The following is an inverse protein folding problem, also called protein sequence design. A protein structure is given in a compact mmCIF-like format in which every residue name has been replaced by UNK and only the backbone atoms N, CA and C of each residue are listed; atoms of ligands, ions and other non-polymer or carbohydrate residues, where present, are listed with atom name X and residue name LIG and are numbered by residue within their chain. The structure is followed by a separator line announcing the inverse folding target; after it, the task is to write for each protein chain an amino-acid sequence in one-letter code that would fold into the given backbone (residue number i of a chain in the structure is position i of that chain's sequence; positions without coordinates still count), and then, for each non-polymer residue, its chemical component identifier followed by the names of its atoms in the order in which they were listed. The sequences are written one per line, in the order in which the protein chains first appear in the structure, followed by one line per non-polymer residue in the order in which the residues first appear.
data_IF_654371752323
#
_entry.id   IF_654371752323
#
_cell.length_a   1.000
_cell.length_b   1.000
_cell.length_c   1.000
_cell.angle_alpha   90.00
_cell.angle_beta   90.00
_cell.angle_gamma   90.00
#
_symmetry.space_group_name_H-M   'P 1'
#
loop_
_entity.id
_entity.type
_entity.pdbx_description
1 polymer ?
#
# COMPACT_ATOMS: atom_id res chain seq x y z
N UNK A 1 -19.64 -17.03 -28.70
CA UNK A 1 -18.32 -17.84 -28.84
C UNK A 1 -17.28 -16.54 -28.36
N UNK A 2 -17.25 -16.08 -29.41
CA UNK A 2 -16.23 -14.70 -29.29
C UNK A 2 -15.39 -14.34 -27.87
N UNK A 3 -17.01 -14.11 -27.69
CA UNK A 3 -16.33 -13.14 -26.08
C UNK A 3 -15.45 -13.97 -24.82
N UNK A 4 -15.76 -15.47 -24.53
CA UNK A 4 -15.05 -15.83 -23.76
C UNK A 4 -14.13 -16.06 -24.21
N UNK A 5 -13.32 -16.29 -25.47
CA UNK A 5 -12.17 -16.40 -25.71
C UNK A 5 -11.21 -14.89 -25.36
N UNK A 6 -11.34 -13.89 -25.91
CA UNK A 6 -11.56 -12.77 -25.65
C UNK A 6 -10.77 -12.46 -24.04
N UNK A 7 -11.86 -13.26 -23.50
CA UNK A 7 -11.52 -13.16 -21.89
C UNK A 7 -10.53 -14.03 -21.34
N UNK A 8 -10.85 -15.04 -21.72
CA UNK A 8 -9.08 -16.06 -21.80
C UNK A 8 -8.14 -15.29 -22.13
N UNK A 9 -8.13 -15.38 -23.07
CA UNK A 9 -6.20 -14.40 -23.63
C UNK A 9 -6.16 -13.13 -23.00
N UNK A 10 -6.99 -12.04 -22.75
CA UNK A 10 -6.27 -10.86 -21.84
C UNK A 10 -5.99 -11.40 -20.69
N UNK A 11 -6.98 -12.47 -19.95
CA UNK A 11 -6.32 -12.95 -18.62
C UNK A 11 -4.74 -13.53 -18.85
N UNK A 12 -4.37 -14.19 -19.85
CA UNK A 12 -2.98 -14.63 -19.82
C UNK A 12 -2.58 -13.70 -20.28
N UNK A 13 -2.45 -12.89 -21.31
CA UNK A 13 -1.62 -11.81 -21.66
C UNK A 13 -1.49 -10.42 -20.55
N UNK A 14 -2.03 -10.33 -19.82
CA UNK A 14 -2.22 -10.20 -17.97
C UNK A 14 -1.40 -10.72 -17.71
N UNK A 15 -1.83 -11.92 -16.93
CA UNK A 15 -0.71 -12.76 -15.98
C UNK A 15 0.58 -13.09 -16.95
N UNK A 16 0.92 -13.36 -17.98
CA UNK A 16 2.59 -13.54 -18.12
C UNK A 16 3.06 -12.24 -19.27
N UNK A 17 2.25 -11.29 -19.65
CA UNK A 17 2.69 -10.06 -20.08
C UNK A 17 3.10 -8.66 -19.26
N UNK A 18 2.67 -8.76 -18.27
CA UNK A 18 2.96 -7.87 -16.60
C UNK A 18 4.38 -8.20 -16.26
N UNK A 19 4.76 -9.27 -15.64
CA UNK A 19 5.76 -9.35 -15.11
C UNK A 19 6.54 -9.62 -16.20
N UNK A 20 6.78 -9.52 -17.19
CA UNK A 20 7.49 -9.76 -18.36
C UNK A 20 7.85 -8.12 -18.50
N UNK A 21 6.75 -7.29 -18.73
CA UNK A 21 7.51 -5.71 -19.18
C UNK A 21 8.07 -5.28 -17.56
N UNK A 22 7.71 -5.78 -16.09
CA UNK A 22 8.39 -5.31 -15.36
C UNK A 22 9.63 -5.93 -15.64
N UNK A 23 10.08 -7.22 -15.78
CA UNK A 23 11.21 -7.30 -15.83
C UNK A 23 12.17 -6.74 -16.97
N UNK A 24 11.65 -6.42 -17.66
CA UNK A 24 11.64 -5.90 -18.72
C UNK A 24 12.68 -4.18 -18.73
N UNK A 25 11.44 -3.75 -17.72
CA UNK A 25 11.51 -2.16 -17.42
C UNK A 25 12.90 -2.14 -16.40
N UNK A 26 13.06 -3.33 -15.41
CA UNK A 26 14.00 -3.38 -14.84
C UNK A 26 15.49 -3.85 -14.93
N UNK A 27 15.57 -4.59 -16.23
CA UNK A 27 16.86 -4.54 -16.98
C UNK A 27 16.75 -3.64 -17.58
N UNK A 28 16.35 -2.74 -18.50
CA UNK A 28 16.52 -1.47 -19.18
C UNK A 28 17.16 -0.85 -18.10
N UNK A 29 16.69 -0.37 -16.35
CA UNK A 29 17.09 0.56 -15.62
C UNK A 29 18.76 0.13 -15.30
N UNK A 30 18.64 -1.35 -15.11
CA UNK A 30 19.96 -2.08 -14.84
C UNK A 30 20.73 -1.57 -15.93
N UNK A 31 20.82 -1.82 -17.36
CA UNK A 31 21.28 -1.65 -18.48
C UNK A 31 22.20 -0.16 -18.50
N UNK A 32 20.87 0.57 -17.89
CA UNK A 32 21.59 2.42 -18.05
C UNK A 32 22.48 2.71 -16.95
N UNK A 33 22.04 1.67 -15.84
CA UNK A 33 23.42 1.97 -14.61
C UNK A 33 24.61 1.28 -14.40
N UNK A 34 24.88 0.31 -15.83
CA UNK A 34 25.62 -0.71 -15.93
C UNK A 34 27.20 -0.28 -14.99
N UNK A 35 27.61 0.62 -15.74
CA UNK A 35 28.74 1.35 -15.35
C UNK A 35 29.01 2.07 -14.27
N UNK A 36 28.02 2.50 -13.39
CA UNK A 36 28.15 2.24 -12.26
C UNK A 36 27.93 1.05 -11.02
N UNK A 37 27.25 0.42 -11.57
CA UNK A 37 27.42 -1.31 -10.80
C UNK A 37 28.38 -1.95 -11.13
N UNK A 38 29.65 -2.06 -12.18
CA UNK A 38 30.07 -2.34 -12.57
C UNK A 38 31.90 -1.88 -11.61
N UNK A 39 31.79 -0.27 -11.19
CA UNK A 39 32.77 0.58 -10.77
C UNK A 39 33.17 -0.15 -9.21
N UNK A 40 32.63 -0.52 -8.98
CA UNK A 40 32.52 -0.90 -7.19
C UNK A 40 32.28 -2.99 -6.91
N UNK A 41 33.17 -3.00 -6.48
CA UNK A 41 33.58 -4.46 -5.95
C UNK A 41 32.55 -4.21 -4.47
N UNK A 42 31.74 -5.58 -4.57
CA UNK A 42 30.58 -5.33 -3.56
C UNK A 42 31.10 -6.83 -2.62
N UNK A 43 30.79 -6.71 -1.18
CA UNK A 43 30.64 -7.68 -0.72
C UNK A 43 29.54 -8.32 -0.77
N UNK A 44 28.99 -9.68 -1.19
CA UNK A 44 27.64 -10.34 -1.20
C UNK A 44 27.60 -10.71 -0.38
N UNK A 45 26.80 -10.99 0.65
CA UNK A 45 26.38 -11.66 1.84
C UNK A 45 25.29 -12.27 1.71
N UNK A 46 24.77 -13.32 0.96
CA UNK A 46 23.89 -14.26 0.75
C UNK A 46 22.60 -14.62 2.32
N UNK A 47 22.99 -14.48 3.23
CA UNK A 47 22.20 -14.43 4.79
C UNK A 47 21.40 -13.29 4.87
N UNK A 48 22.22 -11.87 4.73
CA UNK A 48 21.73 -11.14 4.76
C UNK A 48 20.73 -10.44 3.88
N UNK A 49 20.91 -10.99 2.66
CA UNK A 49 19.85 -10.52 1.56
C UNK A 49 18.99 -11.86 1.57
N UNK A 50 18.82 -13.09 2.16
CA UNK A 50 17.43 -13.73 2.25
C UNK A 50 16.67 -12.56 3.53
N UNK A 51 17.85 -12.63 4.47
CA UNK A 51 17.02 -11.88 5.68
C UNK A 51 16.31 -10.48 5.15
N UNK A 52 16.89 -9.64 4.59
CA UNK A 52 16.19 -8.76 3.91
C UNK A 52 14.91 -9.02 2.77
N UNK A 53 15.10 -10.09 2.15
CA UNK A 53 13.70 -10.39 1.31
C UNK A 53 12.85 -10.91 2.15
N UNK A 54 13.00 -11.60 3.47
CA UNK A 54 11.76 -12.44 4.21
C UNK A 54 11.20 -10.87 5.16
N UNK A 55 12.16 -10.07 5.25
CA UNK A 55 11.27 -8.75 6.20
C UNK A 55 10.59 -8.05 4.99
N UNK A 56 10.80 -8.11 3.59
CA UNK A 56 9.88 -7.72 2.61
C UNK A 56 9.05 -8.57 2.55
N UNK A 57 8.63 -9.73 2.37
CA UNK A 57 7.99 -10.41 2.65
C UNK A 57 6.47 -10.22 3.68
N UNK A 58 7.15 -10.20 4.94
CA UNK A 58 6.49 -9.36 6.04
C UNK A 58 5.72 -8.16 5.92
N UNK A 59 6.52 -7.30 5.29
CA UNK A 59 5.92 -6.15 4.59
C UNK A 59 4.70 -6.36 4.20
N UNK A 60 4.75 -7.21 2.87
CA UNK A 60 3.29 -7.54 1.60
C UNK A 60 2.06 -8.13 2.74
N UNK A 61 2.61 -8.62 3.32
CA UNK A 61 1.57 -9.77 4.09
C UNK A 61 1.18 -8.61 5.00
N UNK A 62 1.85 -7.92 5.98
CA UNK A 62 1.33 -6.71 6.76
C UNK A 62 0.26 -5.79 6.21
N UNK A 63 0.41 -5.70 5.06
CA UNK A 63 -0.71 -4.47 4.21
C UNK A 63 -1.62 -5.20 3.99
N UNK A 64 -1.70 -6.54 3.74
CA UNK A 64 -3.01 -7.37 4.02
C UNK A 64 -3.78 -7.12 4.93
N UNK A 65 -2.92 -7.92 6.62
CA UNK A 65 -4.03 -7.73 7.63
C UNK A 65 -4.25 -6.17 7.92
N UNK A 66 -3.47 -5.20 7.85
CA UNK A 66 -4.00 -3.99 7.84
C UNK A 66 -5.31 -3.37 6.90
N UNK A 67 -5.00 -3.91 6.05
CA UNK A 67 -6.28 -3.92 5.19
C UNK A 67 -7.68 -4.65 5.85
N UNK A 68 -7.41 -5.51 6.14
CA UNK A 68 -8.57 -6.32 6.98
C UNK A 68 -8.67 -5.54 7.84
N UNK A 69 -8.19 -5.49 8.22
CA UNK A 69 -8.22 -4.44 10.06
C UNK A 69 -9.63 -3.08 10.01
N UNK A 70 -8.73 -2.32 8.37
CA UNK A 70 -9.48 -1.20 7.86
C UNK A 70 -10.98 -1.77 7.82
N UNK A 71 -11.22 -2.36 7.22
CA UNK A 71 -12.55 -2.96 6.36
C UNK A 71 -13.10 -3.83 7.48
N UNK A 72 -13.03 -4.44 8.74
CA UNK A 72 -13.67 -4.76 9.64
C UNK A 72 -13.89 -3.37 10.79
N UNK A 73 -13.22 -2.70 10.85
CA UNK A 73 -13.73 -1.06 11.09
C UNK A 73 -15.03 -0.43 10.63
N UNK A 74 -15.40 -0.55 9.14
CA UNK A 74 -16.15 -0.04 8.09
C UNK A 74 -17.15 -1.69 8.40
N UNK A 75 -17.27 -2.29 9.49
CA UNK A 75 -18.54 -3.17 9.50
C UNK A 75 -18.41 -4.40 8.37
N UNK A 76 -17.23 -4.11 7.25
CA UNK A 76 -17.35 -5.70 6.53
C UNK A 76 -16.31 -6.34 7.36
N UNK A 77 -16.63 -7.73 7.30
CA UNK A 77 -15.68 -8.80 8.24
C UNK A 77 -15.82 -10.09 7.32
N UNK A 78 -14.37 -9.85 6.58
CA UNK A 78 -13.98 -10.93 5.70
C UNK A 78 -12.65 -11.60 6.36
N UNK A 79 -13.32 -12.93 6.15
CA UNK A 79 -11.88 -14.05 6.65
C UNK A 79 -10.06 -13.53 5.92
N UNK A 80 -9.14 -13.54 6.48
CA UNK A 80 -7.80 -13.17 6.53
C UNK A 80 -7.35 -13.85 4.97
N UNK A 81 -7.55 -14.98 4.54
CA UNK A 81 -6.89 -15.74 3.61
C UNK A 81 -7.75 -14.76 2.18
N UNK A 82 -8.91 -14.86 2.13
CA UNK A 82 -9.74 -13.92 1.18
C UNK A 82 -9.12 -12.28 0.97
N UNK A 83 -8.51 -11.76 2.35
CA UNK A 83 -8.21 -10.02 2.28
C UNK A 83 -7.06 -10.41 1.56
N UNK A 84 -6.15 -10.97 2.18
CA UNK A 84 -4.88 -11.33 1.73
C UNK A 84 -4.53 -11.32 0.17
N UNK A 85 -5.19 -12.62 -0.65
CA UNK A 85 -5.50 -12.75 -1.79
C UNK A 85 -5.99 -12.10 -3.04
N UNK A 86 -7.09 -11.02 -2.39
CA UNK A 86 -7.80 -9.87 -3.04
C UNK A 86 -6.53 -8.78 -2.69
N UNK A 87 -6.38 -8.57 -1.80
CA UNK A 87 -5.19 -7.26 -1.56
C UNK A 87 -3.86 -7.51 -2.12
N UNK A 88 -2.86 -8.69 -2.27
CA UNK A 88 -1.92 -8.75 -2.79
C UNK A 88 -2.03 -9.11 -4.51
N UNK A 89 -3.17 -9.62 -4.98
CA UNK A 89 -3.04 -10.15 -6.42
C UNK A 89 -3.87 -8.42 -6.92
N UNK A 90 -4.46 -7.43 -6.33
CA UNK A 90 -4.77 -5.85 -6.30
C UNK A 90 -3.62 -5.28 -6.98
N UNK A 91 -2.68 -5.60 -5.83
CA UNK A 91 -1.41 -4.77 -6.01
C UNK A 91 -0.47 -5.03 -7.32
N UNK A 92 -0.36 -6.34 -7.86
CA UNK A 92 0.01 -6.22 -9.35
C UNK A 92 -0.56 -5.27 -10.16
N UNK A 93 -1.49 -5.32 -10.27
CA UNK A 93 -2.32 -4.19 -11.19
C UNK A 93 -1.65 -2.64 -11.00
N UNK A 94 -0.81 -2.44 -10.48
CA UNK A 94 -0.48 -0.90 -10.08
C UNK A 94 0.62 -0.83 -11.04
N UNK A 95 1.63 -1.55 -11.39
CA UNK A 95 2.02 -1.90 -12.61
C UNK A 95 1.62 -1.22 -14.14
N UNK A 96 0.18 -0.98 -14.32
CA UNK A 96 -0.29 -0.89 -15.06
C UNK A 96 -0.20 1.15 -15.37
N UNK A 97 0.03 1.38 -15.83
CA UNK A 97 0.32 3.20 -15.83
C UNK A 97 -0.96 3.43 -15.28
N UNK A 98 -0.61 4.76 -14.71
CA UNK A 98 -1.74 5.51 -14.46
C UNK A 98 -2.41 5.32 -12.56
N UNK A 99 -1.87 4.57 -11.68
CA UNK A 99 -1.93 4.13 -10.36
C UNK A 99 -2.77 3.88 -9.95
N UNK A 100 -4.37 3.86 -10.48
CA UNK A 100 -5.44 3.78 -10.08
C UNK A 100 -6.19 2.92 -10.27
N UNK A 101 -5.33 1.31 -11.19
CA UNK A 101 -6.02 0.22 -11.42
C UNK A 101 -6.27 -0.98 -10.51
N UNK A 102 -5.29 -0.35 -9.50
CA UNK A 102 -5.26 -1.56 -8.38
C UNK A 102 -6.53 -1.33 -7.61
N UNK A 103 -6.85 0.28 -7.02
CA UNK A 103 -7.92 0.36 -6.45
C UNK A 103 -9.50 0.32 -7.44
N UNK A 104 -9.55 0.02 -8.27
CA UNK A 104 -11.01 -0.10 -9.00
C UNK A 104 -10.79 -1.75 -8.66
N UNK A 105 -9.60 -2.03 -9.20
CA UNK A 105 -9.76 -3.99 -8.75
C UNK A 105 -10.31 -4.52 -7.84
N UNK A 106 -9.85 -3.42 -7.07
CA UNK A 106 -9.73 -4.26 -5.87
C UNK A 106 -11.45 -4.01 -5.27
N UNK A 107 -11.64 -2.45 -5.33
CA UNK A 107 -13.49 -2.73 -5.25
C UNK A 107 -14.36 -3.71 -5.90
N UNK A 108 -13.87 -4.09 -6.94
CA UNK A 108 -14.52 -4.58 -7.72
C UNK A 108 -14.88 -6.03 -7.49
N UNK A 109 -13.55 -6.96 -7.18
CA UNK A 109 -13.41 -7.97 -6.24
C UNK A 109 -13.81 -8.21 -4.93
N UNK A 110 -14.03 -7.16 -4.00
CA UNK A 110 -14.13 -7.14 -2.54
C UNK A 110 -15.81 -7.31 -2.74
N UNK A 111 -16.41 -6.59 -3.87
CA UNK A 111 -18.28 -6.73 -3.92
C UNK A 111 -18.41 -7.99 -4.25
N UNK A 112 -17.96 -9.01 -4.75
CA UNK A 112 -17.74 -10.56 -5.00
C UNK A 112 -18.34 -11.08 -3.60
N UNK A 113 -17.63 -10.53 -2.63
CA UNK A 113 -17.54 -11.28 -1.48
C UNK A 113 -18.82 -10.14 0.00
N UNK A 114 -19.76 -9.54 -0.95
CA UNK A 114 -20.78 -9.14 -0.18
C UNK A 114 -20.31 -7.52 -0.05
N UNK A 115 -19.25 -7.29 0.15
CA UNK A 115 -19.11 -5.70 0.81
C UNK A 115 -19.48 -4.90 -0.36
N UNK A 116 -20.47 -3.74 0.15
CA UNK A 116 -20.95 -2.22 -0.83
C UNK A 116 -19.79 -1.81 -1.13
N UNK A 117 -19.62 -1.55 -2.67
CA UNK A 117 -19.01 -0.18 -3.27
C UNK A 117 -18.45 0.94 -1.98
N UNK A 118 -19.47 1.37 -1.78
CA UNK A 118 -18.86 2.97 -0.39
C UNK A 118 -18.12 2.09 0.57
N UNK A 119 -18.36 1.64 1.22
CA UNK A 119 -17.45 0.69 2.30
C UNK A 119 -15.80 0.35 1.33
N UNK A 120 -15.91 -0.74 0.35
CA UNK A 120 -14.78 -0.61 -0.65
C UNK A 120 -14.14 0.13 -1.09
N UNK A 121 -14.70 1.58 -1.48
CA UNK A 121 -14.09 2.95 -1.81
C UNK A 121 -13.78 3.64 -0.29
N UNK A 122 -14.33 3.77 0.63
CA UNK A 122 -14.00 3.99 2.19
C UNK A 122 -12.71 3.68 2.37
N UNK A 123 -12.77 2.53 2.44
CA UNK A 123 -11.30 1.55 2.63
C UNK A 123 -10.40 1.88 2.19
N UNK A 124 -10.37 2.08 0.58
CA UNK A 124 -9.38 2.31 0.15
C UNK A 124 -8.26 3.74 0.45
N UNK A 125 -9.47 5.04 0.53
CA UNK A 125 -9.11 6.46 1.04
C UNK A 125 -8.68 6.17 2.30
N UNK A 126 -9.23 5.43 3.11
CA UNK A 126 -8.64 5.47 4.74
C UNK A 126 -6.89 4.64 4.63
N UNK A 127 -7.29 3.81 3.45
CA UNK A 127 -5.48 2.64 3.25
C UNK A 127 -4.59 3.68 3.47
N UNK A 128 -4.73 4.81 1.78
CA UNK A 128 -4.32 5.30 1.26
C UNK A 128 -3.53 6.83 2.02
N UNK A 129 -4.39 7.36 2.20
CA UNK A 129 -4.20 8.56 3.73
C UNK A 129 -3.22 7.97 4.31
N UNK A 130 -3.84 6.77 5.56
CA UNK A 130 -3.41 6.69 6.47
C UNK A 130 -2.43 6.28 6.24
N UNK A 131 -1.42 5.13 5.33
CA UNK A 131 -0.33 4.80 4.83
C UNK A 131 0.84 6.08 3.92
N UNK A 132 0.28 6.78 3.49
CA UNK A 132 1.31 7.86 3.32
C UNK A 132 1.52 8.87 4.36
N UNK A 133 0.96 9.34 5.13
CA UNK A 133 0.92 9.88 6.82
C UNK A 133 1.42 8.77 7.03
N UNK A 134 1.50 7.46 7.54
CA UNK A 134 2.48 6.78 8.17
C UNK A 134 4.11 6.77 7.73
N UNK A 135 4.16 6.87 6.25
CA UNK A 135 5.30 7.06 5.71
C UNK A 135 6.09 7.99 5.97
N UNK A 136 5.30 9.61 5.64
CA UNK A 136 5.83 10.97 6.42
C UNK A 136 6.06 10.96 7.73
N UNK A 137 5.55 10.18 8.73
CA UNK A 137 5.44 10.59 10.27
C UNK A 137 6.69 9.76 10.25
N UNK A 138 7.01 8.97 9.93
CA UNK A 138 8.28 8.04 9.89
C UNK A 138 9.50 8.39 9.29
N UNK A 139 9.12 9.07 8.05
CA UNK A 139 10.16 9.74 7.88
C UNK A 139 11.07 10.80 8.71
N UNK A 140 9.81 12.00 9.17
CA UNK A 140 10.11 12.92 10.29
C UNK A 140 10.54 12.42 10.98
N UNK A 141 10.49 11.87 11.67
CA UNK A 141 11.17 10.74 13.06
C UNK A 141 12.39 10.49 12.85
N UNK A 142 12.78 10.23 11.76
CA UNK A 142 13.84 9.71 11.04
C UNK A 142 14.93 10.78 11.19
N UNK A 143 14.54 11.94 10.88
CA UNK A 143 15.46 13.26 10.87
C UNK A 143 16.19 13.53 12.00
N UNK A 144 15.65 13.26 13.02
CA UNK A 144 16.32 13.67 14.10
C UNK A 144 17.50 12.49 14.45
N UNK A 145 17.72 11.49 13.63
CA UNK A 145 18.74 11.17 13.29
C UNK A 145 20.12 11.39 11.78
N UNK A 146 19.73 12.59 11.42
CA UNK A 146 20.25 13.12 10.46
C UNK A 146 21.38 14.32 10.37
N UNK A 147 21.42 14.27 11.95
CA UNK A 147 22.49 15.28 12.83
C UNK A 147 23.76 15.53 12.58
N UNK A 148 23.99 13.80 12.55
CA UNK A 148 25.53 13.84 12.62
C UNK A 148 26.25 13.65 10.87
N UNK A 149 25.33 13.47 9.95
CA UNK A 149 25.49 13.06 8.71
C UNK A 149 25.39 14.07 7.64
N UNK A 150 26.04 13.99 6.54
CA UNK A 150 26.44 15.06 5.63
C UNK A 150 26.30 16.10 5.30
N UNK A 151 25.98 17.06 3.99
CA UNK A 151 26.25 18.12 3.77
C UNK A 151 24.58 18.79 4.78
N UNK A 152 23.88 18.34 4.48
CA UNK A 152 22.16 18.82 5.59
C UNK A 152 22.72 18.92 7.12
N UNK A 153 23.10 17.93 7.99
CA UNK A 153 23.96 18.14 8.99
C UNK A 153 23.87 19.68 9.86
N UNK A 154 25.04 20.49 9.11
CA UNK A 154 24.58 21.91 9.42
C UNK A 154 23.58 22.68 8.97
N UNK A 155 22.56 22.92 7.94
CA UNK A 155 21.55 22.94 8.44
C UNK A 155 20.52 22.49 9.44
N UNK A 156 20.65 21.14 9.70
CA UNK A 156 19.86 20.42 10.94
C UNK A 156 20.05 20.51 12.19
N UNK A 157 21.15 21.31 12.54
CA UNK A 157 21.67 21.76 13.69
C UNK A 157 20.81 22.39 14.40
N UNK A 158 20.02 23.10 13.83
CA UNK A 158 18.97 24.21 14.49
C UNK A 158 18.05 23.59 14.92
N UNK A 159 17.41 25.16 15.82
CA UNK A 159 15.86 24.75 16.31
C UNK A 159 14.91 24.48 15.78
N UNK A 160 15.05 25.06 14.12
CA UNK A 160 14.53 25.23 12.68
C UNK A 160 13.91 23.87 12.47
N UNK A 161 14.74 22.79 12.46
CA UNK A 161 14.01 21.55 12.46
C UNK A 161 13.37 20.80 13.09
N UNK A 162 13.71 21.26 14.60
CA UNK A 162 12.86 20.34 15.52
C UNK A 162 11.46 20.95 15.45
N UNK A 163 11.85 22.28 14.74
CA UNK A 163 10.13 23.20 14.50
C UNK A 163 9.38 22.54 13.61
N UNK A 164 10.14 22.35 12.47
CA UNK A 164 9.46 21.95 10.99
C UNK A 164 9.37 20.39 11.61
N UNK A 165 9.89 19.87 12.27
CA UNK A 165 9.38 18.26 12.14
C UNK A 165 8.16 17.61 13.06
N UNK A 166 8.39 19.17 14.00
CA UNK A 166 6.76 18.85 15.09
C UNK A 166 5.92 19.50 14.20
N UNK A 167 6.30 20.70 13.52
CA UNK A 167 4.82 21.33 12.66
C UNK A 167 4.46 20.07 11.77
N UNK A 168 5.37 19.33 11.42
CA UNK A 168 4.61 18.20 10.18
C UNK A 168 3.92 17.11 10.82
N UNK A 169 4.72 16.44 12.11
CA UNK A 169 3.93 15.66 13.04
C UNK A 169 2.67 16.67 13.28
N UNK A 170 2.13 17.71 13.69
CA UNK A 170 1.26 18.14 14.14
C UNK A 170 0.49 18.18 13.09
N UNK A 171 0.68 18.51 11.54
CA UNK A 171 -0.13 18.79 10.41
C UNK A 171 -0.95 17.60 9.80
N UNK A 172 0.13 16.40 9.97
CA UNK A 172 -0.02 14.70 9.77
C UNK A 172 -1.38 14.62 10.32
N UNK A 173 -1.23 14.56 12.13
CA UNK A 173 -2.63 14.94 13.17
C UNK A 173 -3.57 15.02 12.96
N UNK A 174 -3.48 16.52 12.27
CA UNK A 174 -4.71 17.17 11.92
C UNK A 174 -5.20 16.77 10.72
N UNK A 175 -4.48 16.77 9.34
CA UNK A 175 -5.11 15.90 8.28
C UNK A 175 -5.85 14.78 8.62
N UNK A 176 -5.14 13.33 9.63
CA UNK A 176 -5.81 12.15 10.22
C UNK A 176 -7.00 12.47 11.08
N UNK A 177 -7.67 13.60 11.21
CA UNK A 177 -8.58 13.72 11.93
C UNK A 177 -9.74 13.61 10.93
N UNK A 178 -10.77 13.13 11.64
CA UNK A 178 -12.14 12.28 10.56
C UNK A 178 -12.69 13.30 9.97
N UNK A 179 -13.07 14.59 10.78
CA UNK A 179 -13.59 15.83 9.93
C UNK A 179 -12.68 16.61 8.55
N UNK A 180 -11.76 16.03 8.43
CA UNK A 180 -10.62 16.42 7.32
C UNK A 180 -10.79 15.62 6.45
N UNK A 181 -10.54 14.39 6.93
CA UNK A 181 -10.54 13.07 6.03
C UNK A 181 -12.35 12.92 5.65
N UNK A 182 -12.95 13.40 6.19
CA UNK A 182 -14.26 13.42 5.67
C UNK A 182 -14.55 14.45 4.65
N UNK A 183 -13.72 15.01 4.84
CA UNK A 183 -14.02 16.93 4.01
C UNK A 183 -13.39 16.50 2.90
N UNK A 184 -11.81 15.80 2.76
CA UNK A 184 -11.02 15.10 1.18
C UNK A 184 -11.74 14.35 0.62
N UNK A 185 -12.50 13.09 1.41
CA UNK A 185 -13.32 12.23 0.54
C UNK A 185 -14.57 12.98 0.11
N UNK A 186 -15.17 13.76 0.43
CA UNK A 186 -16.49 14.46 0.06
C UNK A 186 -16.02 15.20 -1.32
N UNK A 187 -14.80 16.00 -1.04
CA UNK A 187 -13.83 16.85 -2.12
C UNK A 187 -13.97 15.95 -3.14
N UNK A 188 -13.34 14.77 -3.53
CA UNK A 188 -13.33 14.00 -4.31
C UNK A 188 -14.21 13.10 -4.95
N UNK A 189 -15.50 13.04 -4.15
CA UNK A 189 -16.06 12.30 -4.69
C UNK A 189 -17.49 13.44 -4.53
N UNK A 190 -17.72 14.95 -4.98
CA UNK A 190 -18.02 15.81 -5.62
C UNK A 190 -17.27 16.04 -6.98
N UNK A 191 -16.24 15.94 -7.18
CA UNK A 191 -15.39 15.84 -8.05
C UNK A 191 -15.75 14.99 -9.28
N UNK A 192 -16.04 13.76 -8.28
CA UNK A 192 -16.33 12.70 -9.64
C UNK A 192 -17.97 12.65 -9.97
N UNK A 193 -18.37 13.63 -9.06
CA UNK A 193 -19.78 13.90 -9.41
C UNK A 193 -20.94 12.50 -8.97
N UNK A 194 -20.25 12.29 -7.36
CA UNK A 194 -20.85 11.18 -6.50
C UNK A 194 -21.48 11.87 -5.46
N UNK A 195 -22.05 11.41 -4.98
CA UNK A 195 -22.75 11.70 -3.55
C UNK A 195 -21.82 11.59 -2.54
N UNK A 196 -22.18 12.47 -1.66
CA UNK A 196 -21.36 12.45 -0.58
C UNK A 196 -21.35 11.38 0.35
N UNK A 197 -20.05 10.91 0.88
CA UNK A 197 -20.38 9.88 2.13
C UNK A 197 -19.92 10.12 3.69
N UNK A 198 -20.31 9.83 4.79
CA UNK A 198 -19.54 9.89 5.61
C UNK A 198 -19.13 8.94 6.55
N UNK A 199 -17.67 8.71 6.90
CA UNK A 199 -17.08 7.83 7.00
C UNK A 199 -17.22 7.77 8.68
N UNK A 200 -18.13 6.60 9.32
CA UNK A 200 -18.77 6.93 10.91
C UNK A 200 -17.39 6.22 11.22
N UNK A 201 -15.87 6.65 11.01
CA UNK A 201 -14.91 6.26 12.00
C UNK A 201 -14.70 6.83 12.89
N UNK A 202 -14.05 5.94 14.02
CA UNK A 202 -13.72 7.06 15.13
C UNK A 202 -11.91 7.64 15.08
N UNK A 203 -11.88 8.63 15.57
CA UNK A 203 -10.23 9.12 15.55
C UNK A 203 -9.05 8.30 15.87
N UNK A 204 -9.55 7.69 17.14
CA UNK A 204 -8.78 6.35 17.88
C UNK A 204 -8.61 5.06 16.58
N UNK A 205 -9.48 4.51 15.60
CA UNK A 205 -9.26 3.40 14.74
C UNK A 205 -8.64 3.94 13.66
N UNK A 206 -8.47 5.71 12.92
CA UNK A 206 -7.69 5.89 12.18
C UNK A 206 -6.18 5.90 12.77
N UNK A 207 -5.93 6.40 13.80
CA UNK A 207 -4.16 6.41 15.02
C UNK A 207 -4.08 4.84 14.96
N UNK A 208 -5.15 3.82 15.41
CA UNK A 208 -4.48 2.61 15.61
C UNK A 208 -4.07 2.41 13.65
N UNK A 209 -4.98 2.14 12.81
CA UNK A 209 -4.80 1.98 11.50
C UNK A 209 -3.23 2.94 11.10
N UNK A 210 -2.96 3.69 11.18
CA UNK A 210 -1.75 4.64 10.80
C UNK A 210 -0.42 4.41 11.57
N UNK A 211 -0.70 3.98 12.98
CA UNK A 211 0.33 3.50 13.66
C UNK A 211 1.06 1.92 13.49
N UNK A 212 -0.14 0.94 12.68
CA UNK A 212 0.23 -0.23 12.20
C UNK A 212 0.70 0.41 10.38
N UNK A 213 0.07 0.86 9.93
CA UNK A 213 1.09 1.21 8.89
C UNK A 213 2.41 1.90 9.16
N UNK A 214 3.15 2.65 10.70
CA UNK A 214 4.75 2.89 10.92
C UNK A 214 4.86 1.48 10.91
N UNK A 215 4.42 0.46 11.90
CA UNK A 215 4.91 -0.58 12.29
C UNK A 215 5.53 -1.66 10.69
N UNK A 216 4.42 -1.60 9.79
CA UNK A 216 5.13 -1.79 8.70
C UNK A 216 5.97 -1.12 7.54
N UNK A 217 5.85 0.31 7.80
CA UNK A 217 7.53 1.03 6.98
C UNK A 217 8.34 0.40 8.41
N UNK A 218 8.88 0.45 9.45
CA UNK A 218 9.54 -0.24 10.43
C UNK A 218 10.02 -1.51 9.81
N UNK A 219 9.57 -2.41 9.64
CA UNK A 219 9.73 -3.45 9.18
C UNK A 219 10.18 -3.26 7.93
N UNK A 220 9.65 -2.74 6.57
CA UNK A 220 10.27 -2.68 6.03
C UNK A 220 11.42 -1.62 5.72
N UNK A 221 11.91 -0.66 6.32
CA UNK A 221 12.91 0.05 6.32
C UNK A 221 14.09 -0.77 7.49
N UNK A 222 13.77 -2.04 8.39
CA UNK A 222 14.85 -2.67 8.60
C UNK A 222 15.04 -3.75 7.52
N UNK A 223 14.35 -4.36 6.63
CA UNK A 223 14.45 -4.95 5.53
C UNK A 223 15.63 -4.20 4.61
N UNK A 224 15.34 -3.16 4.36
CA UNK A 224 16.12 -2.34 3.72
C UNK A 224 17.32 -2.18 4.12
N UNK A 225 17.83 -1.48 5.43
CA UNK A 225 19.11 -1.57 6.27
C UNK A 225 19.69 -3.05 6.60
N UNK A 226 19.08 -3.99 6.29
CA UNK A 226 19.70 -5.26 6.38
C UNK A 226 20.39 -5.45 4.77
N UNK A 227 19.33 -5.11 3.86
CA UNK A 227 19.82 -5.14 2.81
C UNK A 227 21.26 -3.92 2.20
N UNK A 228 21.41 -2.94 2.86
CA UNK A 228 22.67 -1.93 3.16
C UNK A 228 23.56 -2.87 3.87
N UNK A 229 23.67 -3.43 4.61
CA UNK A 229 24.42 -4.41 5.49
C UNK A 229 25.21 -5.68 4.63
N UNK A 230 24.10 -5.90 3.57
CA UNK A 230 24.45 -7.04 2.58
C UNK A 230 25.80 -6.43 1.73
N UNK A 231 25.44 -5.72 1.50
CA UNK A 231 26.60 -4.11 0.76
C UNK A 231 28.07 -4.08 1.10
N UNK A 232 27.24 -3.62 2.14
CA UNK A 232 28.67 -2.88 2.53
C UNK A 232 28.16 -3.37 4.45
N UNK A 233 28.95 -3.98 5.01
CA UNK A 233 28.96 -4.83 6.07
C UNK A 233 29.60 -3.64 7.48
N UNK A 234 30.25 -2.71 7.39
CA UNK A 234 30.43 -1.62 7.66
C UNK A 234 29.40 -0.19 7.94
N UNK A 235 28.53 -0.62 7.78
CA UNK A 235 27.29 1.06 7.95
C UNK A 235 26.83 0.73 9.11
N UNK A 236 27.05 1.92 10.08
CA UNK A 236 26.87 2.32 10.91
C UNK A 236 25.17 1.66 11.48
N UNK A 237 25.19 1.19 12.89
CA UNK A 237 23.68 1.10 13.32
C UNK A 237 22.82 2.76 13.06
N UNK A 238 23.35 3.68 13.74
CA UNK A 238 22.78 4.51 13.16
C UNK A 238 22.42 5.28 11.94
N UNK A 239 22.57 4.48 10.95
CA UNK A 239 22.17 4.42 9.89
C UNK A 239 20.82 3.78 9.76
N UNK A 240 20.47 2.89 10.35
CA UNK A 240 18.64 1.93 10.39
C UNK A 240 17.73 2.96 10.43
N UNK A 241 17.28 4.05 11.47
CA UNK A 241 16.59 4.99 11.38
C UNK A 241 16.43 5.80 9.85
N UNK A 242 17.97 6.11 9.54
CA UNK A 242 17.64 6.93 8.26
C UNK A 242 17.43 6.10 7.37
N UNK A 243 17.55 4.76 6.84
CA UNK A 243 17.59 3.76 6.29
C UNK A 243 15.50 3.79 6.82
N UNK A 244 15.41 3.53 7.14
CA UNK A 244 13.47 3.94 7.75
C UNK A 244 13.51 4.81 7.07
N UNK A 245 13.45 6.05 7.48
CA UNK A 245 12.68 7.17 6.72
C UNK A 245 12.68 7.09 5.13
N UNK A 246 14.21 6.62 4.46
CA UNK A 246 14.38 6.75 3.06
C UNK A 246 13.82 5.99 2.50
N UNK A 247 13.34 4.65 2.97
CA UNK A 247 12.65 3.69 2.62
C UNK A 247 11.21 4.04 1.90
N UNK A 248 10.11 4.65 3.45
CA UNK A 248 9.38 5.11 4.07
C UNK A 248 9.04 5.83 2.85
N UNK A 249 9.61 7.47 3.14
CA UNK A 249 9.58 8.62 1.79
C UNK A 249 9.85 8.32 0.56
N UNK A 250 10.94 7.51 0.22
CA UNK A 250 11.15 6.92 -1.20
C UNK A 250 9.63 6.61 -1.96
N UNK A 251 9.02 5.77 -1.05
CA UNK A 251 7.86 4.89 -1.15
C UNK A 251 7.03 5.69 -1.77
N UNK A 252 6.40 6.52 -0.84
CA UNK A 252 5.84 7.82 -0.95
C UNK A 252 5.51 8.38 -2.27
N UNK A 253 6.76 9.07 -2.60
CA UNK A 253 7.24 9.87 -4.06
C UNK A 253 6.95 8.87 -5.11
N UNK A 254 7.49 7.82 -4.75
CA UNK A 254 7.11 6.51 -6.53
C UNK A 254 5.47 6.65 -6.31
N UNK A 255 4.75 6.63 -5.36
CA UNK A 255 3.33 6.54 -5.17
C UNK A 255 2.93 7.65 -5.63
N UNK A 256 2.96 8.68 -5.48
CA UNK A 256 2.27 10.47 -6.08
C UNK A 256 2.94 10.06 -7.39
N UNK A 257 3.94 9.81 -7.49
CA UNK A 257 4.40 10.17 -9.09
C UNK A 257 3.74 9.09 -10.19
N UNK A 258 2.57 9.78 -10.81
CA UNK A 258 1.58 9.29 -11.49
C UNK A 258 2.04 8.51 -13.37
N UNK A 259 2.94 9.66 -13.28
CA UNK A 259 3.76 9.16 -14.59
C UNK A 259 4.24 8.39 -15.09
N UNK A 260 4.95 7.26 -13.91
CA UNK A 260 5.52 5.99 -14.27
C UNK A 260 4.64 4.70 -13.91
N UNK A 261 4.83 3.74 -14.42
CA UNK A 261 4.29 2.24 -13.70
C UNK A 261 4.75 2.24 -12.15
N UNK A 262 4.25 1.94 -11.29
CA UNK A 262 4.79 2.15 -9.96
C UNK A 262 5.68 2.81 -9.18
N UNK A 263 5.86 4.10 -9.64
CA UNK A 263 6.94 4.99 -9.48
C UNK A 263 8.29 4.07 -10.20
N UNK A 264 8.29 3.49 -10.74
CA UNK A 264 9.49 3.41 -11.58
C UNK A 264 10.42 4.69 -12.06
N UNK A 265 11.49 4.79 -11.81
CA UNK A 265 12.60 6.11 -11.94
C UNK A 265 12.35 7.29 -10.28
N UNK A 266 11.46 7.34 -9.91
CA UNK A 266 11.21 8.34 -9.26
C UNK A 266 11.60 8.24 -7.43
N UNK A 267 11.14 6.53 -7.33
CA UNK A 267 11.39 5.86 -5.75
C UNK A 267 13.07 5.97 -5.98
N UNK A 268 13.60 5.25 -6.76
CA UNK A 268 15.87 4.84 -6.96
C UNK A 268 16.22 5.93 -7.01
N UNK A 269 15.51 7.26 -7.97
CA UNK A 269 16.32 8.82 -7.48
C UNK A 269 16.06 9.21 -5.96
N UNK A 270 14.70 9.05 -5.36
CA UNK A 270 14.18 9.57 -4.44
C UNK A 270 15.65 8.90 -3.15
N UNK A 271 15.93 7.21 -3.53
CA UNK A 271 16.72 6.47 -2.41
C UNK A 271 18.42 7.35 -2.76
N UNK A 272 18.68 7.32 -4.25
CA UNK A 272 19.83 8.22 -4.22
C UNK A 272 20.45 9.16 -3.60
N UNK A 273 19.13 10.54 -3.94
CA UNK A 273 19.02 11.57 -3.20
C UNK A 273 19.06 11.74 -2.23
N UNK A 274 18.24 11.11 -1.24
CA UNK A 274 18.23 10.80 -0.07
C UNK A 274 19.37 10.79 0.94
N UNK A 275 20.14 9.82 0.13
CA UNK A 275 21.31 8.99 0.57
C UNK A 275 22.64 10.09 0.34
N UNK A 276 22.41 10.47 -0.47
CA UNK A 276 23.54 11.50 -0.92
C UNK A 276 23.51 12.71 0.31
N UNK A 277 22.21 13.02 0.86
CA UNK A 277 21.59 14.10 1.72
C UNK A 277 22.23 13.46 3.14
N UNK A 278 21.64 12.21 3.50
CA UNK A 278 21.84 11.89 4.74
C UNK A 278 23.46 11.07 5.05
N UNK A 279 24.23 10.52 4.29
CA UNK A 279 24.91 9.07 4.83
C UNK A 279 25.94 9.60 3.51
N UNK A 280 27.58 9.46 3.81
CA UNK A 280 28.36 9.52 2.83
C UNK A 280 28.82 8.06 1.84
N UNK A 281 27.65 7.94 1.14
CA UNK A 281 27.51 6.72 0.34
C UNK A 281 27.81 7.24 -0.79
N UNK A 282 28.98 6.12 -1.15
CA UNK A 282 29.53 6.41 -2.87
C UNK A 282 27.68 6.61 -4.11
N UNK A 283 27.33 7.33 -4.62
CA UNK A 283 26.41 7.16 -5.58
C UNK A 283 26.22 5.54 -6.09
N UNK A 284 27.27 5.34 -6.69
CA UNK A 284 27.31 4.01 -7.58
C UNK A 284 26.43 2.64 -6.36
N UNK A 285 26.74 3.35 -5.33
CA UNK A 285 26.51 1.85 -3.81
C UNK A 285 24.60 2.39 -3.49
N UNK A 286 24.20 3.52 -3.92
CA UNK A 286 23.73 3.64 -3.21
C UNK A 286 22.33 3.43 -4.74
N UNK A 287 22.93 3.72 -5.54
CA UNK A 287 22.02 3.79 -7.13
C UNK A 287 21.79 1.85 -7.06
N UNK A 288 22.86 0.79 -6.75
CA UNK A 288 22.65 -0.69 -6.67
C UNK A 288 21.61 -1.04 -5.30
N UNK A 289 21.67 -0.42 -4.18
CA UNK A 289 20.69 -0.52 -3.15
C UNK A 289 19.31 0.38 -3.45
N UNK A 290 19.07 0.76 -4.13
CA UNK A 290 18.14 1.20 -4.58
C UNK A 290 17.34 0.77 -5.84
N UNK A 291 18.06 0.08 -7.10
CA UNK A 291 17.94 -1.25 -7.74
C UNK A 291 17.23 -2.45 -7.20
N UNK A 292 18.30 -2.98 -6.01
CA UNK A 292 18.16 -4.32 -5.20
C UNK A 292 16.85 -4.43 -4.81
N UNK A 293 17.03 -2.98 -3.82
CA UNK A 293 15.88 -2.84 -2.86
C UNK A 293 14.15 -3.18 -3.66
N UNK A 294 14.20 -2.95 -5.13
CA UNK A 294 12.89 -2.71 -5.54
C UNK A 294 12.78 -4.29 -6.24
N UNK A 295 13.91 -4.75 -6.60
CA UNK A 295 14.05 -6.13 -7.27
C UNK A 295 14.01 -7.25 -5.92
N UNK A 296 14.55 -7.04 -4.93
CA UNK A 296 14.03 -7.73 -3.67
C UNK A 296 12.65 -8.01 -3.67
N UNK A 297 12.42 -6.81 -3.29
CA UNK A 297 11.26 -6.32 -3.28
C UNK A 297 9.61 -6.91 -3.85
N UNK A 298 10.47 -6.77 -5.45
CA UNK A 298 9.22 -7.32 -6.20
C UNK A 298 9.05 -8.56 -6.49
N UNK A 299 10.46 -9.68 -6.29
CA UNK A 299 10.18 -10.93 -5.69
C UNK A 299 9.43 -11.55 -4.97
N UNK A 300 9.56 -10.85 -3.73
CA UNK A 300 8.57 -10.74 -2.64
C UNK A 300 7.48 -10.61 -2.83
N UNK A 301 6.59 -9.42 -3.56
CA UNK A 301 5.32 -9.65 -4.03
C UNK A 301 4.56 -11.00 -4.70
N UNK A 302 6.05 -11.18 -5.65
CA UNK A 302 5.39 -12.16 -7.16
C UNK A 302 5.47 -13.50 -6.00
N UNK A 303 6.10 -13.78 -4.73
CA UNK A 303 5.83 -14.97 -4.07
C UNK A 303 4.88 -15.21 -3.62
N UNK A 304 4.46 -13.85 -2.58
CA UNK A 304 3.31 -13.71 -1.76
C UNK A 304 2.19 -13.39 -2.21
N UNK A 305 1.97 -13.27 -3.41
CA UNK A 305 0.62 -13.40 -4.17
C UNK A 305 0.98 -14.73 -4.89
N UNK A 306 1.45 -15.44 -5.53
CA UNK A 306 1.82 -17.02 -6.12
C UNK A 306 1.04 -17.74 -4.49
N UNK A 307 1.74 -17.43 -3.50
CA UNK A 307 1.96 -18.82 -2.09
C UNK A 307 -0.80 -18.06 -2.41
N UNK A 308 -0.75 -17.23 -2.07
CA UNK A 308 -1.72 -16.27 -1.90
C UNK A 308 -2.65 -17.44 -3.00
N UNK A 309 -2.42 -17.20 -3.76
CA UNK A 309 -3.46 -18.00 -4.94
C UNK A 309 -3.27 -19.54 -5.05
N UNK A 310 -2.29 -20.24 -4.78
CA UNK A 310 -1.84 -21.31 -4.65
C UNK A 310 -2.79 -22.04 -3.70
N UNK A 311 -2.98 -21.22 -2.21
CA UNK A 311 -3.62 -21.64 -1.07
C UNK A 311 -4.90 -21.85 -1.79
N UNK A 312 -5.56 -21.09 -2.21
CA UNK A 312 -6.85 -21.11 -2.47
C UNK A 312 -7.75 -21.88 -3.66
N UNK A 313 -7.11 -23.17 -3.95
CA UNK A 313 -7.59 -23.52 -5.08
C UNK A 313 -8.98 -24.48 -4.88
N UNK A 314 -9.00 -24.73 -3.56
CA UNK A 314 -10.41 -25.59 -3.12
C UNK A 314 -12.15 -24.63 -2.89
N UNK A 315 -11.26 -23.98 -2.40
CA UNK A 315 -12.32 -22.69 -1.43
C UNK A 315 -13.21 -21.92 -3.20
N UNK A 316 -13.04 -21.06 -3.95
CA UNK A 316 -13.36 -20.92 -4.95
C UNK A 316 -14.12 -21.86 -6.10
N UNK A 317 -13.26 -23.30 -6.19
CA UNK A 317 -14.64 -24.24 -6.68
C UNK A 317 -15.74 -24.71 -5.84
N UNK A 318 -15.98 -24.96 -4.67
CA UNK A 318 -16.98 -25.03 -3.74
C UNK A 318 -18.08 -23.75 -4.47
N UNK A 319 -17.80 -22.43 -3.98
CA UNK A 319 -18.32 -21.31 -4.20
C UNK A 319 -19.22 -21.38 -5.22
N UNK A 320 -18.13 -21.69 -6.91
CA UNK A 320 -18.95 -21.91 -7.97
C UNK A 320 -19.62 -23.04 -8.24
N UNK A 321 -19.52 -23.96 -7.28
CA UNK A 321 -20.47 -25.10 -7.70
C UNK A 321 -21.83 -25.05 -6.97
N UNK A 322 -21.44 -24.42 -5.23
CA UNK A 322 -23.13 -23.76 -5.04
C UNK A 322 -24.26 -22.83 -5.85
N UNK A 323 -22.94 -21.78 -6.81
CA UNK A 323 -23.75 -20.74 -7.39
C UNK A 323 -24.93 -21.80 -8.47
N UNK A 324 -23.92 -22.48 -9.14
CA UNK A 324 -24.66 -23.73 -10.00
C UNK A 324 -25.75 -24.57 -9.82
N UNK A 325 -25.54 -25.13 -8.69
CA UNK A 325 -27.02 -25.77 -7.90
C UNK A 325 -28.13 -24.77 -7.47
N UNK A 326 -27.97 -23.58 -7.50
CA UNK A 326 -28.99 -22.70 -7.69
C UNK A 326 -29.41 -21.95 -8.33
N UNK A 327 -30.08 -22.88 -9.52
CA UNK A 327 -30.82 -22.19 -10.98
C UNK A 327 -32.34 -22.12 -10.57
N UNK A 328 -33.21 -21.91 -10.45
CA UNK A 328 -34.24 -21.73 -10.03
C UNK A 328 -34.98 -22.60 -11.52
N UNK A 329 -35.23 -23.77 -11.50
CA UNK A 329 -36.20 -24.18 -12.27
C UNK A 329 -37.55 -24.18 -11.72
N UNK A 330 -38.65 -23.71 -12.47
CA UNK A 330 -39.72 -23.08 -11.98
C UNK A 330 -40.93 -22.40 -11.54
N UNK A 331 -41.86 -21.49 -11.33
CA UNK A 331 -41.92 -21.15 -10.18
C UNK A 331 -43.55 -21.91 -9.86
N UNK A 332 -42.87 -22.90 -8.48
CA UNK A 332 -44.15 -23.10 -8.27
C UNK A 332 -44.80 -22.07 -7.07
N UNK A 333 -45.57 -21.98 -7.60
CA UNK A 333 -46.54 -20.98 -6.53
C UNK A 333 -46.61 -21.43 -5.26
N UNK A 334 -46.61 -21.56 -3.97
CA UNK A 334 -47.06 -21.37 -2.94
C UNK A 334 -46.55 -20.59 -1.45
N UNK A 335 -47.45 -19.24 -0.86
CA UNK A 335 -46.86 -18.75 0.05
C UNK A 335 -46.44 -19.69 1.48
N UNK A 336 -46.44 -18.70 2.52
CA UNK A 336 -45.65 -17.69 3.24
C UNK A 336 -44.97 -18.27 4.31
N UNK A 337 -43.45 -17.26 4.67
CA UNK A 337 -43.15 -17.37 5.94
C UNK A 337 -41.65 -17.24 6.52
N UNK A 338 -41.37 -16.18 6.50
CA UNK A 338 -40.42 -15.78 7.70
C UNK A 338 -39.13 -15.80 7.30
N UNK A 339 -38.61 -14.58 7.95
CA UNK A 339 -37.02 -14.51 8.48
C UNK A 339 -35.73 -13.87 7.52
N UNK A 340 -36.50 -12.87 7.18
CA UNK A 340 -35.11 -11.94 6.52
C UNK A 340 -34.76 -11.24 7.70
N UNK A 341 -33.90 -11.42 8.43
CA UNK A 341 -32.75 -10.08 9.96
C UNK A 341 -32.52 -9.13 9.12
N UNK A 342 -33.13 -7.98 9.37
CA UNK A 342 -32.19 -6.86 8.37
C UNK A 342 -31.71 -6.38 9.55
N UNK A 343 -30.39 -5.96 8.65
CA UNK A 343 -29.20 -5.29 9.16
C UNK A 343 -29.61 -4.17 9.09
N UNK A 344 -29.90 -3.82 10.41
CA UNK A 344 -29.87 -1.83 11.05
C UNK A 344 -29.08 -1.60 10.82
N UNK A 345 -29.00 -0.57 9.75
CA UNK A 345 -27.98 0.58 9.69
C UNK A 345 -28.81 1.65 10.47
N UNK A 346 -27.49 2.33 11.82
CA UNK A 346 -27.90 3.15 12.26
C UNK A 346 -28.20 4.32 11.54
N UNK A 347 -30.11 4.27 11.64
CA UNK A 347 -30.99 5.51 11.41
C UNK A 347 -30.40 6.92 11.74
N UNK A 348 -30.48 7.86 10.74
CA UNK A 348 -29.90 9.03 11.02
C UNK A 348 -31.28 10.19 11.48
N UNK A 349 -31.15 10.20 12.86
CA UNK A 349 -32.35 11.37 13.65
C UNK A 349 -32.96 12.39 13.23
N UNK A 350 -34.14 12.56 12.61
CA UNK A 350 -34.74 13.45 12.08
C UNK A 350 -34.68 14.87 13.01
N UNK A 351 -34.17 15.94 12.43
CA UNK A 351 -34.12 17.46 12.79
C UNK A 351 -35.32 18.27 12.77
N UNK A 352 -36.27 17.64 14.61
CA UNK A 352 -37.29 18.64 14.25
C UNK A 352 -37.10 20.30 13.91
N UNK A 353 -38.07 20.44 13.08
CA UNK A 353 -38.43 21.75 12.43
C UNK A 353 -38.81 22.54 13.56
N UNK A 354 -38.35 23.39 14.75
CA UNK A 354 -39.25 24.81 15.46
C UNK A 354 -40.08 25.65 14.39
N UNK A 355 -41.37 25.30 14.64
CA UNK A 355 -42.18 26.49 14.36
C UNK A 355 -42.23 27.69 14.90
N UNK A 356 -41.92 28.67 14.65
CA UNK A 356 -41.89 30.53 15.25
C UNK A 356 -43.25 30.44 14.85
N UNK A 357 -43.85 30.88 16.32
CA UNK A 357 -45.16 31.35 16.25
C UNK A 357 -45.09 32.60 17.21
N UNK A 358 -45.32 33.09 16.78
CA UNK A 358 -45.64 34.79 17.32
C UNK A 358 -44.44 35.53 17.68
#
# INVERSE_FOLDING_TARGET
MRRSTFKKIGKRVLQIGLPVVILALFLNQVKNNWSQLTAHTFQWNPWLLGLAFFGFMLQEVSYGLIWQNILARLGARLGLRICLRIYLASEFVRYIPGNVWHILTRILWVGKYGVSRPVAFASMTIELITKLAAGMLVFSASLLFWRDFGAIGSLLNGPLVDILGSASIFALLVILHPRVLNGLLNLVLRLLKRNPVQLAVRYSDILLVTLAWCASWLVAGCAFYVLLLALWPGAPLVALPICIGIYALAWDIGFVSFITPSGLGFREAAIVGLFALALPLPVGLATVIALLSRFVSTIAEVICVSIAYLSGGKQVRSIQQGSQTHMPGEPDLEAPGSGAVPVKLPVSVPVEGGTVGE
#
